data_IF_001688086508
#
_entry.id   IF_001688086508
#
_cell.length_a   1.000
_cell.length_b   1.000
_cell.length_c   1.000
_cell.angle_alpha   90.00
_cell.angle_beta   90.00
_cell.angle_gamma   90.00
#
_symmetry.space_group_name_H-M   'P 1'
#
loop_
_entity.id
_entity.type
_entity.pdbx_description
1 polymer ?
#
# COMPACT_ATOMS: atom_id res chain seq x y z
N UNK A 1 22.11 -10.68 -28.75
CA UNK A 1 22.27 -11.50 -27.32
C UNK A 1 21.51 -10.40 -26.67
N UNK A 2 21.03 -10.96 -26.10
CA UNK A 2 20.33 -10.02 -25.40
C UNK A 2 20.64 -10.07 -23.62
N UNK A 3 21.63 -9.22 -22.76
CA UNK A 3 22.45 -9.63 -21.86
C UNK A 3 20.49 -9.15 -21.03
N UNK A 4 20.20 -9.79 -20.25
CA UNK A 4 18.86 -10.02 -18.78
C UNK A 4 19.88 -8.84 -18.12
N UNK A 5 19.17 -7.99 -17.86
CA UNK A 5 19.69 -7.06 -16.27
C UNK A 5 19.12 -7.67 -15.41
N UNK A 6 19.13 -8.91 -14.99
CA UNK A 6 19.47 -9.31 -13.89
C UNK A 6 20.55 -9.38 -12.75
N UNK A 7 21.45 -8.20 -13.24
CA UNK A 7 22.32 -7.82 -12.26
C UNK A 7 22.09 -7.25 -10.81
N UNK A 8 22.07 -8.46 -10.08
CA UNK A 8 22.18 -8.63 -8.75
C UNK A 8 22.88 -7.46 -7.91
N UNK A 9 22.10 -6.56 -6.97
CA UNK A 9 22.50 -5.49 -6.39
C UNK A 9 23.51 -6.40 -5.22
N UNK A 10 24.55 -6.41 -5.03
CA UNK A 10 25.50 -6.84 -4.02
C UNK A 10 25.72 -6.38 -2.72
N UNK A 11 25.95 -7.58 -1.70
CA UNK A 11 25.79 -7.22 -0.40
C UNK A 11 26.91 -6.39 -0.13
N UNK A 12 26.64 -5.50 1.21
CA UNK A 12 27.47 -5.38 1.83
C UNK A 12 26.59 -5.78 3.40
N UNK A 13 26.94 -6.64 4.08
CA UNK A 13 26.43 -6.85 5.10
C UNK A 13 25.29 -7.70 5.36
N UNK A 14 24.77 -8.26 3.99
CA UNK A 14 23.61 -9.22 3.90
C UNK A 14 22.62 -8.47 3.96
N UNK A 15 22.17 -6.68 3.86
CA UNK A 15 21.18 -5.97 3.16
C UNK A 15 21.51 -5.70 1.96
N UNK A 16 19.98 -5.64 1.31
CA UNK A 16 20.20 -5.12 -0.21
C UNK A 16 19.65 -4.08 0.07
N UNK A 17 20.00 -2.89 -0.58
CA UNK A 17 19.17 -1.47 -1.02
C UNK A 17 19.32 -1.54 -2.24
N UNK A 18 17.57 -0.58 -1.99
CA UNK A 18 17.21 -0.36 -3.24
C UNK A 18 16.81 1.37 -2.82
N UNK A 19 16.44 2.18 -3.69
CA UNK A 19 16.84 3.73 -4.01
C UNK A 19 15.32 3.57 -4.38
N UNK A 20 14.39 4.65 -3.79
CA UNK A 20 13.42 4.96 -3.83
C UNK A 20 12.94 6.29 -3.76
N UNK A 21 12.55 6.72 -5.38
CA UNK A 21 12.33 8.02 -5.25
C UNK A 21 11.19 8.65 -4.72
N UNK A 22 11.15 9.59 -4.10
CA UNK A 22 10.18 10.33 -3.62
C UNK A 22 9.90 11.71 -3.78
N UNK A 23 8.67 11.90 -4.20
CA UNK A 23 8.20 13.76 -4.11
C UNK A 23 7.09 13.83 -3.31
N UNK A 24 7.65 14.64 -2.37
CA UNK A 24 6.71 15.34 -1.64
C UNK A 24 5.67 16.93 -2.05
N UNK A 25 4.64 16.75 -1.78
CA UNK A 25 3.86 17.87 -2.43
C UNK A 25 3.33 18.70 -1.43
N UNK A 26 3.83 18.81 -0.07
CA UNK A 26 3.36 20.03 0.48
C UNK A 26 4.85 19.53 1.68
N UNK A 27 5.54 20.31 2.42
CA UNK A 27 6.54 20.44 3.86
C UNK A 27 6.03 20.02 5.03
N UNK A 28 4.01 20.40 5.12
CA UNK A 28 3.54 20.34 6.69
C UNK A 28 3.57 18.55 6.84
N UNK A 29 3.95 17.52 6.06
CA UNK A 29 4.30 16.30 6.88
C UNK A 29 5.39 15.85 7.30
N UNK A 30 6.22 14.86 7.92
CA UNK A 30 7.74 14.68 8.29
C UNK A 30 7.62 13.72 6.93
N UNK A 31 9.29 13.62 6.93
CA UNK A 31 9.52 12.42 5.65
C UNK A 31 8.76 11.36 6.19
N UNK A 32 9.03 10.08 4.97
CA UNK A 32 8.68 9.32 4.92
C UNK A 32 10.10 8.78 5.73
N UNK A 33 9.78 7.71 7.04
CA UNK A 33 11.18 7.17 7.49
C UNK A 33 10.52 5.72 7.87
N UNK A 34 11.37 4.64 8.21
CA UNK A 34 11.47 3.49 8.80
C UNK A 34 11.06 3.45 10.51
N UNK A 35 10.77 2.42 11.06
CA UNK A 35 10.94 3.00 12.90
C UNK A 35 11.80 2.02 13.35
N UNK A 36 12.77 2.02 13.53
CA UNK A 36 13.88 1.37 13.45
C UNK A 36 13.63 0.51 14.74
N UNK A 37 14.14 -0.99 14.20
CA UNK A 37 13.66 -1.96 15.26
C UNK A 37 12.12 -2.38 15.75
N UNK A 38 10.69 -1.16 14.84
CA UNK A 38 10.18 -2.05 15.51
C UNK A 38 8.96 -2.19 14.25
N UNK A 39 9.18 -1.69 13.13
CA UNK A 39 8.36 -2.03 11.88
C UNK A 39 9.05 -2.07 10.60
N UNK A 40 8.98 -2.83 9.70
CA UNK A 40 9.22 -3.40 8.51
C UNK A 40 8.27 -2.09 7.42
N UNK A 41 6.83 -1.74 7.47
CA UNK A 41 6.02 -0.91 7.06
C UNK A 41 6.39 0.67 7.89
N UNK A 42 6.17 1.27 6.80
CA UNK A 42 6.46 2.86 6.56
C UNK A 42 4.85 3.88 6.41
N UNK A 43 5.07 4.80 7.97
CA UNK A 43 4.05 5.34 8.24
C UNK A 43 3.80 6.30 7.16
N UNK A 44 2.35 6.37 6.43
CA UNK A 44 1.83 7.79 5.56
C UNK A 44 1.05 8.51 6.34
N UNK A 45 1.04 9.90 6.50
CA UNK A 45 0.11 10.91 6.92
C UNK A 45 -0.35 11.49 6.23
N UNK A 46 -1.72 12.01 6.83
CA UNK A 46 -2.89 13.14 5.64
C UNK A 46 -1.95 14.69 6.03
N UNK A 47 -2.28 14.84 4.33
CA UNK A 47 -1.66 15.84 4.13
C UNK A 47 -2.21 17.06 4.25
N UNK A 48 -3.56 16.99 4.87
CA UNK A 48 -4.02 18.44 5.08
C UNK A 48 -5.07 17.67 6.32
N UNK A 49 -6.03 18.72 6.84
CA UNK A 49 -7.01 18.84 7.53
C UNK A 49 -8.41 18.20 6.76
N UNK A 50 -9.17 17.08 7.58
CA UNK A 50 -10.01 16.46 7.09
C UNK A 50 -11.27 16.35 7.94
N UNK A 51 -12.44 16.94 7.55
CA UNK A 51 -13.58 16.66 8.73
C UNK A 51 -14.47 15.81 8.02
N UNK A 52 -15.00 14.58 8.83
CA UNK A 52 -16.00 13.80 8.09
C UNK A 52 -17.40 13.36 8.73
N UNK A 53 -18.04 13.43 8.62
CA UNK A 53 -19.13 12.43 9.24
C UNK A 53 -19.46 11.37 8.99
N UNK A 54 -20.09 10.63 10.34
CA UNK A 54 -20.31 9.19 9.92
C UNK A 54 -21.05 9.27 8.61
N UNK A 55 -20.71 7.86 7.67
CA UNK A 55 -21.14 7.44 6.30
C UNK A 55 -20.67 8.27 5.32
N UNK A 56 -19.67 9.91 5.07
CA UNK A 56 -18.59 10.01 4.20
C UNK A 56 -17.72 9.15 3.81
N UNK A 57 -17.58 9.13 2.61
CA UNK A 57 -16.42 8.48 2.26
C UNK A 57 -15.44 9.86 1.43
N UNK A 58 -14.19 9.97 1.65
CA UNK A 58 -13.05 10.31 0.91
C UNK A 58 -11.95 9.90 0.43
N UNK A 59 -11.47 10.08 -0.47
CA UNK A 59 -9.85 10.46 -1.02
C UNK A 59 -9.11 11.38 0.04
N UNK A 60 -8.20 10.71 0.97
CA UNK A 60 -7.20 11.44 1.90
C UNK A 60 -6.40 11.69 1.24
N UNK A 61 -5.62 12.93 0.96
CA UNK A 61 -4.45 12.93 0.16
C UNK A 61 -3.03 12.30 1.05
N UNK A 62 -2.16 12.28 0.83
CA UNK A 62 -1.11 11.15 1.44
C UNK A 62 0.54 12.48 1.09
N UNK A 63 -0.22 13.14 0.47
CA UNK A 63 1.07 14.19 -0.06
C UNK A 63 2.30 13.65 -0.52
N UNK A 64 2.49 12.59 -0.83
CA UNK A 64 3.68 11.63 -1.87
C UNK A 64 3.02 11.33 -3.28
N UNK A 65 4.12 11.12 -3.62
CA UNK A 65 4.02 10.50 -5.22
C UNK A 65 5.46 9.32 -4.93
N UNK A 66 5.50 8.60 -5.76
CA UNK A 66 6.77 7.52 -5.14
C UNK A 66 6.97 7.07 -6.75
N UNK A 67 8.43 6.64 -7.27
CA UNK A 67 8.37 6.10 -8.42
C UNK A 67 9.35 4.66 -7.81
N UNK A 68 8.51 3.80 -8.19
CA UNK A 68 8.68 2.68 -7.48
C UNK A 68 9.88 1.35 -8.35
N UNK A 69 10.58 0.88 -7.94
CA UNK A 69 11.96 0.01 -8.74
C UNK A 69 10.77 -0.91 -9.47
N UNK A 70 11.69 -1.07 -10.97
CA UNK A 70 10.89 -1.97 -11.42
C UNK A 70 10.57 -3.19 -10.74
N UNK A 71 9.47 -4.18 -11.15
CA UNK A 71 9.59 -5.23 -10.56
C UNK A 71 8.65 -5.23 -8.94
N UNK A 72 8.57 -4.16 -8.46
CA UNK A 72 7.91 -3.92 -7.84
C UNK A 72 6.30 -3.31 -7.36
N UNK A 73 5.74 -3.57 -6.56
CA UNK A 73 4.20 -2.88 -6.57
C UNK A 73 4.22 -2.13 -5.09
N UNK A 74 3.12 -0.86 -4.90
CA UNK A 74 3.30 -1.31 -3.17
C UNK A 74 2.03 -1.34 -2.36
N UNK A 75 1.59 -1.78 -1.49
CA UNK A 75 0.66 -2.47 -0.69
C UNK A 75 0.34 -1.07 0.46
N UNK A 76 -0.55 -0.25 0.31
CA UNK A 76 -1.34 0.55 1.79
C UNK A 76 -2.68 0.31 2.31
N UNK A 77 -2.22 -0.17 3.58
CA UNK A 77 -3.12 -0.68 4.64
C UNK A 77 -3.46 0.43 5.85
N UNK A 78 -4.41 0.02 6.22
CA UNK A 78 -4.77 0.91 7.61
C UNK A 78 -3.18 0.30 8.21
N UNK A 79 -3.21 0.99 9.58
CA UNK A 79 -2.12 0.60 10.96
C UNK A 79 -3.52 0.29 11.71
N UNK A 80 -2.74 -0.36 12.74
CA UNK A 80 -3.35 -1.25 14.12
C UNK A 80 -4.67 -0.29 14.59
N UNK A 81 -3.97 1.38 14.81
CA UNK A 81 -4.52 1.89 15.39
C UNK A 81 -5.72 3.00 14.35
N UNK A 82 -6.25 2.75 13.48
CA UNK A 82 -6.29 3.46 12.31
C UNK A 82 -7.61 3.96 12.62
N UNK A 83 -8.45 2.80 13.13
CA UNK A 83 -9.96 2.71 13.41
C UNK A 83 -10.07 3.55 14.70
N UNK A 84 -9.11 2.76 15.66
CA UNK A 84 -9.56 3.85 17.16
C UNK A 84 -9.45 4.76 17.40
N UNK A 85 -8.55 5.42 16.42
CA UNK A 85 -7.68 7.05 16.88
C UNK A 85 -8.19 7.68 16.02
N UNK A 86 -9.37 7.27 14.45
CA UNK A 86 -9.78 8.24 13.49
C UNK A 86 -11.42 7.81 13.03
N UNK A 87 -11.60 6.20 13.69
CA UNK A 87 -12.97 5.88 13.23
C UNK A 87 -13.58 5.68 11.87
N UNK A 88 -12.24 5.45 10.99
CA UNK A 88 -12.43 5.39 9.53
C UNK A 88 -11.94 3.85 8.75
N UNK A 89 -12.52 3.53 8.02
CA UNK A 89 -12.09 2.23 7.42
C UNK A 89 -11.95 2.02 5.88
N UNK A 90 -10.83 1.27 5.62
CA UNK A 90 -10.29 1.50 4.05
C UNK A 90 -11.47 1.02 3.05
N UNK A 91 -11.71 1.78 2.28
CA UNK A 91 -12.91 1.07 1.50
C UNK A 91 -12.51 0.17 0.40
N UNK A 92 -11.21 0.32 0.15
CA UNK A 92 -11.07 -1.10 -1.06
C UNK A 92 -9.84 -1.47 -0.22
N UNK A 93 -10.14 -2.29 0.95
CA UNK A 93 -9.45 -3.12 1.97
C UNK A 93 -7.52 -2.85 1.52
N UNK A 94 -7.15 -3.37 0.56
CA UNK A 94 -5.94 -2.80 0.63
C UNK A 94 -5.45 -1.66 -0.62
N UNK A 95 -4.67 -1.00 -0.58
CA UNK A 95 -4.52 0.14 -1.73
C UNK A 95 -2.95 -0.40 -2.61
N UNK A 96 -3.65 -0.80 -3.92
CA UNK A 96 -2.55 -1.48 -4.71
C UNK A 96 -2.05 0.09 -5.36
N UNK A 97 -0.59 0.06 -5.27
CA UNK A 97 0.28 1.12 -6.44
C UNK A 97 0.87 0.48 -6.84
N UNK A 98 0.13 0.19 -8.59
CA UNK A 98 1.65 -0.39 -9.66
C UNK A 98 3.14 0.38 -9.68
N UNK A 99 3.80 0.26 -10.44
CA UNK A 99 4.97 0.86 -10.65
C UNK A 99 4.89 1.85 -11.81
N UNK A 100 3.53 1.85 -12.62
CA UNK A 100 3.18 2.55 -13.36
C UNK A 100 2.74 4.20 -12.83
N UNK A 101 2.12 3.86 -11.53
CA UNK A 101 1.60 5.12 -11.48
C UNK A 101 2.83 5.70 -10.46
N UNK A 102 3.41 6.83 -11.13
CA UNK A 102 5.02 7.20 -10.75
C UNK A 102 5.15 8.30 -11.36
N UNK A 103 4.31 9.10 -11.91
CA UNK A 103 4.29 10.58 -12.43
C UNK A 103 4.33 11.40 -11.04
N UNK A 104 4.70 12.91 -12.17
CA UNK A 104 4.90 13.85 -11.00
C UNK A 104 3.73 14.27 -10.00
N UNK A 105 2.36 14.34 -10.82
CA UNK A 105 1.13 14.25 -9.84
C UNK A 105 0.29 13.08 -10.00
N UNK A 106 1.05 11.97 -9.82
CA UNK A 106 0.52 10.87 -9.16
C UNK A 106 0.95 10.68 -7.81
N UNK A 107 -0.02 11.57 -6.96
CA UNK A 107 0.11 11.56 -5.68
C UNK A 107 -1.01 10.65 -4.52
N UNK A 108 -0.69 9.72 -3.91
CA UNK A 108 -1.28 8.67 -3.27
C UNK A 108 -2.44 9.37 -2.17
N UNK A 109 -3.04 8.44 -2.59
CA UNK A 109 -4.35 8.48 -1.01
C UNK A 109 -4.72 7.36 -0.70
N UNK A 110 -5.35 7.63 0.81
CA UNK A 110 -6.46 6.76 1.41
C UNK A 110 -7.62 6.73 1.16
N UNK A 111 -8.18 6.18 0.57
CA UNK A 111 -9.44 5.80 0.73
C UNK A 111 -10.75 5.61 1.70
N UNK A 112 -11.33 6.73 2.39
CA UNK A 112 -11.69 6.67 3.70
C UNK A 112 -13.41 6.73 3.75
N UNK A 113 -13.92 5.61 4.75
CA UNK A 113 -15.41 5.88 4.99
C UNK A 113 -15.27 6.40 6.38
N UNK A 114 -16.09 6.84 6.68
CA UNK A 114 -16.05 7.74 8.23
C UNK A 114 -16.82 6.61 8.81
N UNK A 115 -16.77 5.74 10.16
CA UNK A 115 -17.68 4.75 10.86
C UNK A 115 -18.46 6.03 12.13
N UNK A 116 -17.98 7.12 12.53
CA UNK A 116 -18.20 8.38 13.27
C UNK A 116 -17.60 9.69 12.49
N UNK A 117 -18.31 10.36 13.09
CA UNK A 117 -17.72 12.05 13.31
C UNK A 117 -16.47 11.99 13.48
N UNK A 118 -15.31 12.42 12.61
CA UNK A 118 -13.97 12.67 12.93
C UNK A 118 -13.53 13.59 12.52
N UNK A 119 -12.04 13.74 13.03
CA UNK A 119 -11.37 15.10 12.45
C UNK A 119 -10.06 14.45 12.71
N UNK A 120 -9.66 14.52 11.17
CA UNK A 120 -8.02 14.17 10.92
C UNK A 120 -7.19 15.30 10.98
N UNK A 121 -6.11 15.74 11.67
CA UNK A 121 -5.00 16.67 11.25
C UNK A 121 -4.09 16.22 10.54
N UNK A 122 -3.51 17.04 9.61
CA UNK A 122 -2.46 17.63 8.85
C UNK A 122 -1.39 16.72 9.33
N UNK A 123 -0.42 15.96 9.25
CA UNK A 123 0.59 14.87 9.54
C UNK A 123 0.15 13.89 10.38
N UNK A 124 -1.02 13.88 11.08
CA UNK A 124 -1.88 12.46 11.51
C UNK A 124 -1.39 11.03 10.76
N UNK A 125 -0.67 10.45 11.35
CA UNK A 125 -0.37 8.83 10.69
C UNK A 125 -2.03 7.80 10.73
N UNK A 126 -2.42 7.46 9.72
CA UNK A 126 -3.76 7.25 9.16
C UNK A 126 -3.43 5.87 8.63
N UNK A 127 -2.46 5.76 7.84
CA UNK A 127 -2.38 4.45 7.35
C UNK A 127 -0.59 3.93 7.05
N UNK A 128 -0.49 3.16 6.32
CA UNK A 128 0.96 2.63 6.21
C UNK A 128 1.05 1.89 5.08
N UNK A 129 2.48 1.99 4.73
CA UNK A 129 2.79 1.25 3.12
C UNK A 129 3.60 0.14 3.15
N UNK A 130 4.07 -0.68 2.52
CA UNK A 130 5.05 -1.46 2.47
C UNK A 130 5.45 -1.64 0.95
N UNK A 131 6.93 -1.98 0.18
CA UNK A 131 6.95 -2.59 -0.89
C UNK A 131 6.78 -4.06 -1.18
N UNK A 132 6.42 -5.08 -1.88
CA UNK A 132 5.75 -6.30 -2.59
C UNK A 132 6.51 -6.36 -3.80
N UNK A 133 6.97 -7.61 -3.88
CA UNK A 133 7.54 -8.41 -5.66
C UNK A 133 6.44 -8.27 -6.47
N UNK A 134 6.56 -7.96 -7.26
CA UNK A 134 5.50 -8.34 -8.68
C UNK A 134 5.25 -10.00 -8.50
N UNK A 135 4.01 -10.56 -8.60
CA UNK A 135 3.54 -11.66 -9.05
C UNK A 135 4.84 -11.97 -10.39
N UNK A 136 4.48 -13.76 -10.88
CA UNK A 136 5.96 -14.34 -11.33
C UNK A 136 4.56 -13.71 -12.91
N UNK A 137 5.37 -13.23 -14.48
CA UNK A 137 4.70 -13.25 -15.45
C UNK A 137 3.93 -14.77 -15.40
N UNK A 138 2.85 -14.89 -16.20
CA UNK A 138 1.71 -15.84 -16.25
C UNK A 138 1.12 -15.60 -17.65
N UNK A 139 0.80 -17.03 -18.38
CA UNK A 139 -0.57 -17.32 -19.43
C UNK A 139 -1.72 -17.46 -18.86
N UNK A 140 -2.97 -16.82 -18.90
CA UNK A 140 -3.92 -17.80 -18.77
C UNK A 140 -4.32 -18.34 -20.10
N UNK A 141 -4.58 -20.07 -19.79
CA UNK A 141 -5.21 -20.58 -20.81
C UNK A 141 -6.25 -21.31 -20.58
N UNK A 142 -7.10 -20.96 -21.74
CA UNK A 142 -8.78 -21.20 -21.26
C UNK A 142 -8.45 -22.56 -21.76
N UNK A 143 -9.51 -23.79 -21.10
CA UNK A 143 -9.13 -24.71 -20.66
C UNK A 143 -10.77 -25.19 -20.36
N UNK A 144 -11.39 -26.56 -21.02
CA UNK A 144 -12.89 -26.74 -20.81
C UNK A 144 -12.77 -27.84 -19.44
N UNK A 145 -12.06 -28.32 -19.03
CA UNK A 145 -11.53 -28.67 -17.82
C UNK A 145 -10.29 -28.86 -17.22
N UNK A 146 -10.49 -28.95 -15.55
CA UNK A 146 -9.17 -28.89 -15.06
C UNK A 146 -9.01 -30.43 -14.26
N UNK A 147 -7.76 -30.65 -14.18
CA UNK A 147 -6.87 -31.51 -13.91
C UNK A 147 -7.20 -32.49 -12.08
N UNK A 148 -7.32 -31.30 -11.61
CA UNK A 148 -7.74 -31.48 -10.08
C UNK A 148 -9.45 -31.58 -9.29
N UNK A 149 -9.21 -32.38 -8.21
CA UNK A 149 -10.27 -33.37 -7.89
C UNK A 149 -11.26 -32.19 -7.14
N UNK A 150 -12.70 -32.19 -7.13
CA UNK A 150 -13.62 -31.08 -6.40
C UNK A 150 -13.05 -30.91 -5.31
N UNK A 151 -12.42 -30.00 -4.02
CA UNK A 151 -12.14 -29.73 -2.86
C UNK A 151 -13.03 -29.47 -2.35
N UNK A 152 -14.70 -28.70 -2.94
CA UNK A 152 -15.46 -27.75 -2.26
C UNK A 152 -15.10 -26.54 -1.64
N UNK A 153 -15.84 -25.82 -0.97
CA UNK A 153 -15.69 -24.30 -0.83
C UNK A 153 -16.87 -23.57 0.41
N UNK A 154 -16.43 -22.42 0.99
CA UNK A 154 -17.66 -21.93 1.61
C UNK A 154 -18.61 -22.63 2.78
N UNK A 155 -17.68 -23.05 3.00
CA UNK A 155 -17.79 -24.02 4.55
C UNK A 155 -17.74 -25.46 4.27
N UNK A 156 -17.69 -25.64 3.12
CA UNK A 156 -17.25 -27.41 3.42
C UNK A 156 -16.70 -27.90 3.90
N UNK A 157 -15.61 -27.70 5.25
CA UNK A 157 -15.09 -28.19 5.95
C UNK A 157 -15.88 -27.89 7.72
N UNK A 158 -17.23 -27.48 7.28
CA UNK A 158 -18.03 -27.69 8.51
C UNK A 158 -17.77 -26.37 9.67
N UNK A 159 -18.47 -26.18 10.44
CA UNK A 159 -18.26 -25.38 11.22
C UNK A 159 -17.90 -25.61 12.74
N UNK A 160 -17.18 -26.57 13.08
CA UNK A 160 -16.47 -27.35 14.42
C UNK A 160 -15.41 -27.47 13.70
#
# INVERSE_FOLDING_TARGET
MSTSHHEVLYLYSGSIYMDVKVKYFTDKIEKLCYIDGKSDWIDLRAAEDVVMKAGEWKLIPLGIAIELPEGFEAHVVPRSSTYKNFGIIQTNSTGIIDASYCGDNDQWFFSALAMRDTEIHVNDRICQFRIMENQPAFNLVEVDHLDGPDRGGCGSTGRA
#
